data_IF_658873341754
#
_entry.id   IF_658873341754
#
_cell.length_a   1.000
_cell.length_b   1.000
_cell.length_c   1.000
_cell.angle_alpha   90.00
_cell.angle_beta   90.00
_cell.angle_gamma   90.00
#
_symmetry.space_group_name_H-M   'P 1'
#
loop_
_entity.id
_entity.type
_entity.pdbx_description
1 polymer ?
#
# COMPACT_ATOMS: atom_id res chain seq x y z
N UNK A 1 13.56 7.39 25.30
CA UNK A 1 12.47 7.59 24.61
C UNK A 1 12.73 7.16 23.07
N UNK A 2 11.17 6.29 23.29
CA UNK A 2 11.82 5.33 21.27
C UNK A 2 11.19 6.60 20.54
N UNK A 3 12.57 6.06 19.46
CA UNK A 3 12.57 6.88 18.31
C UNK A 3 11.59 6.55 16.69
N UNK A 4 11.40 4.95 17.06
CA UNK A 4 10.97 4.11 15.44
C UNK A 4 10.10 3.32 16.12
N UNK A 5 9.22 3.09 15.85
CA UNK A 5 8.30 1.82 16.12
C UNK A 5 7.61 1.40 14.63
N UNK A 6 8.78 -0.33 14.13
CA UNK A 6 8.53 -0.83 13.31
C UNK A 6 7.32 -1.66 13.57
N UNK A 7 6.27 -1.74 12.37
CA UNK A 7 4.81 -1.97 12.53
C UNK A 7 4.92 -3.26 11.35
N UNK A 8 4.32 -4.55 11.80
CA UNK A 8 5.07 -5.74 11.29
C UNK A 8 3.43 -6.48 11.28
N UNK A 9 2.29 -6.16 10.81
CA UNK A 9 1.34 -7.36 10.59
C UNK A 9 1.65 -8.65 10.18
N UNK A 10 1.59 -9.98 10.62
CA UNK A 10 2.08 -11.38 10.45
C UNK A 10 1.36 -12.42 10.12
N UNK A 11 1.27 -13.05 9.48
CA UNK A 11 0.37 -14.23 9.22
C UNK A 11 1.06 -15.28 8.41
N UNK A 12 1.25 -16.31 9.14
CA UNK A 12 1.95 -17.84 8.10
C UNK A 12 3.30 -17.23 7.95
N UNK A 13 4.27 -16.33 8.64
CA UNK A 13 5.36 -15.65 8.36
C UNK A 13 6.84 -16.84 9.15
N UNK A 14 6.28 -17.89 9.50
CA UNK A 14 7.40 -18.93 10.14
C UNK A 14 9.17 -18.24 9.04
N UNK A 15 8.67 -18.77 7.59
CA UNK A 15 9.82 -19.29 6.91
C UNK A 15 10.85 -17.93 6.67
N UNK A 16 9.90 -16.63 6.77
CA UNK A 16 10.71 -15.27 6.79
C UNK A 16 10.98 -14.31 7.72
N UNK A 17 9.82 -14.30 8.71
CA UNK A 17 10.11 -13.51 10.07
C UNK A 17 11.37 -12.87 10.50
N UNK A 18 12.19 -14.31 10.88
CA UNK A 18 13.59 -13.86 11.31
C UNK A 18 14.27 -13.59 9.77
N UNK A 19 14.48 -13.32 8.99
CA UNK A 19 14.99 -12.89 7.99
C UNK A 19 14.42 -11.16 7.94
N UNK A 20 13.46 -11.00 8.04
CA UNK A 20 13.18 -9.97 8.38
C UNK A 20 13.32 -9.10 9.42
N UNK A 21 13.15 -9.54 10.75
CA UNK A 21 13.57 -9.00 11.56
C UNK A 21 15.28 -8.56 12.04
N UNK A 22 15.82 -9.63 11.34
CA UNK A 22 17.33 -9.44 11.24
C UNK A 22 17.88 -8.32 10.45
N UNK A 23 17.20 -7.72 9.36
CA UNK A 23 17.47 -7.11 8.39
C UNK A 23 17.26 -5.76 9.78
N UNK A 24 16.35 -5.74 9.92
CA UNK A 24 15.93 -4.35 11.31
C UNK A 24 16.76 -4.59 12.11
N UNK A 25 17.50 -5.55 12.85
CA UNK A 25 18.49 -5.51 14.01
C UNK A 25 20.06 -4.65 13.00
N UNK A 26 20.34 -5.56 12.15
CA UNK A 26 21.28 -5.10 11.05
C UNK A 26 21.57 -3.46 10.80
N UNK A 27 20.54 -2.34 10.97
CA UNK A 27 20.53 -1.23 11.00
C UNK A 27 21.03 -0.87 12.43
N UNK A 28 21.40 -1.25 13.27
CA UNK A 28 22.45 -0.92 14.66
C UNK A 28 21.95 0.09 15.19
N UNK A 29 20.59 0.11 15.23
CA UNK A 29 19.27 1.09 15.84
C UNK A 29 19.26 0.49 17.60
N UNK A 30 20.42 1.50 18.64
CA UNK A 30 20.18 0.39 19.86
C UNK A 30 18.62 0.46 20.50
N UNK A 31 18.52 -0.43 21.11
CA UNK A 31 16.85 -0.99 21.02
C UNK A 31 16.59 -0.79 21.81
N UNK A 32 17.08 0.40 22.86
CA UNK A 32 16.32 1.63 24.08
C UNK A 32 15.29 2.46 23.09
N UNK A 33 15.84 2.51 21.51
CA UNK A 33 15.08 3.75 20.56
C UNK A 33 14.40 3.38 19.71
N UNK A 34 14.32 1.85 19.20
CA UNK A 34 13.60 1.29 18.62
C UNK A 34 12.24 -0.08 19.36
N UNK A 35 10.86 -0.06 18.78
CA UNK A 35 10.08 -0.86 19.12
C UNK A 35 9.91 -1.93 18.08
N UNK A 36 9.59 -2.86 17.85
CA UNK A 36 9.44 -3.87 16.66
C UNK A 36 8.00 -4.49 17.01
N UNK A 37 6.89 -4.32 16.58
CA UNK A 37 5.62 -4.43 17.00
C UNK A 37 5.04 -5.27 16.01
N UNK A 38 5.14 -6.77 16.59
CA UNK A 38 4.65 -7.79 15.62
C UNK A 38 3.02 -8.57 16.42
N UNK A 39 2.34 -8.21 14.70
CA UNK A 39 0.85 -8.51 15.55
C UNK A 39 0.74 -10.01 14.44
N UNK A 40 0.22 -10.97 15.13
CA UNK A 40 0.22 -12.38 14.71
C UNK A 40 -1.20 -12.41 14.94
N UNK A 41 -1.84 -12.64 13.16
CA UNK A 41 -3.49 -12.47 12.83
C UNK A 41 -3.92 -13.96 12.80
N UNK A 42 -3.72 -14.71 14.10
CA UNK A 42 -4.03 -16.37 14.52
C UNK A 42 -2.99 -17.02 13.04
N UNK A 43 -1.61 -16.76 13.23
CA UNK A 43 -1.35 -17.89 12.27
C UNK A 43 -1.48 -19.56 12.65
N UNK A 44 -1.68 -20.14 11.75
CA UNK A 44 -1.53 -21.86 12.19
C UNK A 44 -1.03 -22.65 12.17
N UNK A 45 0.85 -21.93 11.58
CA UNK A 45 1.91 -22.71 11.83
C UNK A 45 2.66 -21.84 12.73
N UNK A 46 3.90 -22.18 13.33
CA UNK A 46 5.08 -21.98 14.06
C UNK A 46 5.33 -20.37 14.00
N UNK A 47 4.80 -19.59 13.65
CA UNK A 47 4.75 -18.04 13.65
C UNK A 47 5.07 -17.48 14.32
N UNK A 48 4.04 -17.55 15.36
CA UNK A 48 4.43 -17.23 16.87
C UNK A 48 5.48 -17.71 17.59
N UNK A 49 6.13 -18.97 18.01
CA UNK A 49 7.08 -19.71 18.12
C UNK A 49 8.53 -19.33 17.65
N UNK A 50 8.51 -18.65 17.05
CA UNK A 50 9.84 -18.45 15.89
C UNK A 50 9.78 -16.55 16.45
N UNK A 51 8.87 -15.55 16.37
CA UNK A 51 8.57 -14.46 17.15
C UNK A 51 9.46 -14.29 18.58
N UNK A 52 8.74 -15.62 18.99
CA UNK A 52 8.40 -15.75 20.96
C UNK A 52 10.04 -15.96 21.34
N UNK A 53 10.79 -16.66 20.07
CA UNK A 53 12.35 -17.05 20.32
C UNK A 53 12.95 -16.02 20.44
N UNK A 54 12.88 -15.04 19.06
CA UNK A 54 13.38 -13.86 19.12
C UNK A 54 13.34 -12.77 19.94
N UNK A 55 12.16 -12.43 20.35
CA UNK A 55 11.47 -11.74 21.22
C UNK A 55 11.97 -11.68 23.00
N UNK A 56 12.91 -13.21 23.30
CA UNK A 56 13.67 -13.35 24.39
C UNK A 56 14.86 -12.99 24.50
N UNK A 57 15.25 -12.97 23.25
CA UNK A 57 16.75 -12.36 23.00
C UNK A 57 16.77 -10.76 22.65
N UNK A 58 15.78 -10.29 22.45
CA UNK A 58 15.49 -8.49 21.90
C UNK A 58 14.41 -8.15 22.71
N UNK A 59 14.77 -7.09 23.23
CA UNK A 59 13.79 -6.49 24.25
C UNK A 59 13.05 -5.73 23.41
N UNK A 60 13.85 -5.16 22.50
CA UNK A 60 12.85 -4.35 21.49
C UNK A 60 11.60 -5.12 20.74
N UNK A 61 11.53 -6.40 20.38
CA UNK A 61 10.50 -7.39 20.18
C UNK A 61 9.63 -7.49 21.06
N UNK A 62 8.10 -6.79 20.54
CA UNK A 62 6.77 -6.86 21.00
C UNK A 62 5.65 -7.90 19.96
N UNK A 63 5.71 -9.12 20.73
CA UNK A 63 4.41 -10.05 19.96
C UNK A 63 2.93 -9.77 20.64
N UNK A 64 2.14 -9.74 20.00
CA UNK A 64 0.60 -9.21 19.76
C UNK A 64 -0.09 -10.40 18.88
N UNK A 65 -0.74 -11.13 19.60
CA UNK A 65 -1.95 -12.05 19.21
C UNK A 65 -3.05 -11.33 18.97
N UNK A 66 -3.86 -11.54 17.86
CA UNK A 66 -5.26 -11.35 17.42
C UNK A 66 -5.54 -12.86 17.89
N UNK A 67 -7.12 -12.94 18.54
CA UNK A 67 -8.21 -14.42 18.66
C UNK A 67 -8.67 -14.51 17.24
N UNK A 68 -8.72 -13.60 16.11
CA UNK A 68 -9.32 -13.81 15.13
C UNK A 68 -8.79 -13.16 13.92
N UNK A 69 -8.54 -13.82 12.37
CA UNK A 69 -8.06 -13.62 11.61
C UNK A 69 -8.64 -12.08 11.31
N UNK A 70 -7.97 -10.98 11.29
CA UNK A 70 -8.42 -9.81 10.52
C UNK A 70 -7.89 -8.97 9.32
N UNK A 71 -6.69 -9.71 8.88
CA UNK A 71 -5.95 -9.60 8.05
C UNK A 71 -5.26 -8.76 8.00
N UNK A 72 -3.86 -8.08 7.03
CA UNK A 72 -3.13 -6.96 7.57
C UNK A 72 -3.30 -6.12 8.04
N UNK A 73 -4.74 -5.49 7.08
CA UNK A 73 -5.32 -3.63 8.05
C UNK A 73 -5.62 -3.77 9.11
N UNK A 74 -6.19 -5.35 9.63
CA UNK A 74 -6.57 -5.12 11.40
C UNK A 74 -5.25 -5.56 12.43
N UNK A 75 -3.99 -5.92 11.73
CA UNK A 75 -2.77 -6.11 12.08
C UNK A 75 -1.72 -4.61 12.50
N UNK A 76 -1.95 -4.14 11.10
CA UNK A 76 -1.38 -2.69 11.39
C UNK A 76 -2.29 -2.00 12.18
N UNK A 77 -3.55 -1.61 12.07
CA UNK A 77 -4.51 -0.96 13.03
C UNK A 77 -4.20 -1.31 14.47
N UNK A 78 -3.54 -2.71 14.82
CA UNK A 78 -3.60 -3.05 16.08
C UNK A 78 -1.89 -2.32 16.92
N UNK A 79 -0.96 -2.79 15.49
CA UNK A 79 0.40 -2.18 15.92
C UNK A 79 0.25 -0.58 15.98
N UNK A 80 -0.51 -0.02 15.24
CA UNK A 80 -0.51 1.34 15.49
C UNK A 80 -1.00 2.25 16.94
N UNK A 81 -1.88 1.62 17.37
CA UNK A 81 -2.54 1.47 18.59
C UNK A 81 -1.46 1.31 19.54
N UNK A 82 -0.12 0.76 19.50
CA UNK A 82 0.48 0.08 20.44
C UNK A 82 1.97 0.77 20.04
N UNK A 83 1.72 1.44 19.42
CA UNK A 83 3.27 2.07 18.80
C UNK A 83 3.98 3.70 19.71
N UNK A 84 4.87 3.82 19.90
CA UNK A 84 5.25 4.48 21.57
C UNK A 84 6.38 5.59 20.51
N UNK A 85 6.75 5.18 19.49
CA UNK A 85 8.11 5.42 18.46
C UNK A 85 7.46 7.15 18.05
N UNK A 86 8.07 7.84 18.34
CA UNK A 86 8.04 9.40 17.22
C UNK A 86 7.93 9.12 16.17
N UNK A 87 8.24 8.37 15.58
CA UNK A 87 8.04 7.81 13.93
C UNK A 87 7.94 6.51 13.79
N UNK A 88 7.43 5.82 12.37
CA UNK A 88 6.92 4.64 12.51
C UNK A 88 7.12 3.96 11.03
N UNK A 89 7.89 2.94 11.04
CA UNK A 89 8.15 2.45 9.49
C UNK A 89 7.29 1.03 9.09
N UNK A 90 6.57 0.84 8.04
CA UNK A 90 5.83 -1.03 7.83
C UNK A 90 6.51 -1.18 7.15
N UNK A 91 6.69 -2.71 7.58
CA UNK A 91 7.52 -3.63 6.96
C UNK A 91 6.78 -5.29 6.81
N UNK A 92 6.56 -5.47 5.64
CA UNK A 92 5.94 -6.68 5.15
C UNK A 92 6.86 -7.80 5.82
N UNK A 93 5.84 -8.81 6.25
CA UNK A 93 6.89 -10.04 6.83
C UNK A 93 7.59 -10.82 6.47
N UNK A 94 7.74 -10.81 5.17
CA UNK A 94 8.77 -11.62 3.85
C UNK A 94 9.44 -10.75 3.13
N UNK A 95 9.99 -9.15 3.75
CA UNK A 95 10.67 -8.55 2.98
C UNK A 95 11.84 -8.00 3.71
N UNK A 96 12.79 -6.75 3.47
CA UNK A 96 14.31 -6.89 4.55
C UNK A 96 13.84 -4.88 3.96
N UNK A 97 14.55 -4.61 5.54
CA UNK A 97 15.05 -3.07 5.75
C UNK A 97 16.49 -3.15 5.01
N UNK A 98 16.73 -2.39 3.63
CA UNK A 98 18.02 -2.75 3.20
C UNK A 98 19.00 -1.49 4.36
N UNK A 99 20.04 -1.69 4.19
CA UNK A 99 21.14 -0.80 5.50
C UNK A 99 21.20 0.94 4.44
N UNK A 100 20.87 1.98 5.60
CA UNK A 100 20.56 3.05 5.30
C UNK A 100 20.62 3.68 6.72
N UNK A 101 21.22 5.22 7.05
CA UNK A 101 21.11 5.37 8.14
C UNK A 101 19.33 6.07 8.57
N UNK A 102 18.84 5.41 8.71
CA UNK A 102 17.33 5.36 9.48
C UNK A 102 17.29 6.62 10.68
N UNK A 103 18.26 6.17 11.60
CA UNK A 103 18.20 7.52 12.70
C UNK A 103 18.63 8.66 11.96
N UNK A 104 19.44 8.95 11.00
CA UNK A 104 20.05 10.84 10.23
C UNK A 104 18.50 10.75 9.38
N UNK A 105 17.96 9.93 8.80
CA UNK A 105 16.48 10.66 8.17
C UNK A 105 15.44 10.69 9.34
N UNK A 106 15.07 10.30 10.13
CA UNK A 106 14.42 10.59 11.15
C UNK A 106 14.74 11.96 11.69
N UNK A 107 16.08 12.18 12.31
CA UNK A 107 16.84 13.91 12.45
C UNK A 107 16.07 14.49 11.44
N UNK A 108 16.48 14.95 10.38
CA UNK A 108 16.47 15.33 9.44
C UNK A 108 14.78 15.47 9.12
N UNK A 109 13.82 14.34 8.93
CA UNK A 109 12.54 15.07 9.69
C UNK A 109 11.91 15.93 10.63
N UNK A 110 12.98 15.22 11.84
CA UNK A 110 12.87 16.45 13.23
C UNK A 110 13.16 17.88 12.25
N UNK A 111 13.68 18.17 11.75
CA UNK A 111 14.79 19.60 11.54
C UNK A 111 13.62 20.05 10.38
N UNK A 112 12.93 19.82 9.89
CA UNK A 112 12.40 19.98 8.91
C UNK A 112 10.90 19.70 9.02
N UNK A 113 10.86 19.26 10.25
CA UNK A 113 9.10 19.22 10.74
C UNK A 113 8.24 18.53 10.02
N UNK A 114 8.80 17.03 9.01
CA UNK A 114 8.05 16.08 8.34
C UNK A 114 7.11 15.38 9.00
N UNK A 115 6.23 15.37 8.52
CA UNK A 115 5.61 14.02 8.93
C UNK A 115 4.97 13.10 8.08
N UNK A 116 6.00 12.48 7.03
CA UNK A 116 5.72 11.81 5.78
C UNK A 116 6.77 12.09 4.99
N UNK A 117 7.82 11.02 4.94
CA UNK A 117 9.25 11.43 4.21
C UNK A 117 8.99 9.80 3.45
N UNK A 118 8.54 10.00 2.30
CA UNK A 118 8.56 9.21 0.98
C UNK A 118 10.08 8.41 0.69
N UNK A 119 10.41 7.32 0.60
CA UNK A 119 11.53 6.90 -0.01
C UNK A 119 11.89 5.90 -1.13
N UNK A 120 12.72 5.25 -1.95
CA UNK A 120 12.22 4.14 -2.98
C UNK A 120 12.46 2.60 -2.30
N UNK A 121 12.15 1.85 -3.40
CA UNK A 121 12.16 0.36 -2.50
C UNK A 121 12.50 -0.08 -4.02
N UNK A 122 13.19 -1.49 -3.81
CA UNK A 122 13.47 -2.26 -4.69
C UNK A 122 12.99 -3.60 -4.49
N UNK A 123 12.79 -4.23 -5.54
CA UNK A 123 12.13 -5.52 -6.14
C UNK A 123 13.29 -6.36 -6.20
N UNK A 124 13.14 -7.50 -5.38
CA UNK A 124 14.05 -8.36 -5.51
C UNK A 124 13.47 -9.52 -5.90
N UNK A 125 13.63 -10.43 -7.54
CA UNK A 125 12.84 -11.40 -7.84
C UNK A 125 13.99 -12.73 -7.44
N UNK A 126 12.80 -13.84 -7.64
CA UNK A 126 13.69 -15.09 -7.25
C UNK A 126 14.63 -15.37 -7.82
N UNK A 127 15.42 -15.09 -9.02
CA UNK A 127 16.39 -14.86 -9.45
C UNK A 127 17.50 -14.02 -9.16
N UNK A 128 17.78 -13.40 -8.27
CA UNK A 128 18.04 -12.58 -7.76
C UNK A 128 18.50 -10.70 -8.60
N UNK A 129 17.79 -10.91 -9.98
CA UNK A 129 17.17 -9.59 -10.37
C UNK A 129 16.48 -8.48 -9.46
N UNK A 130 17.28 -7.36 -9.42
CA UNK A 130 16.39 -6.01 -8.97
C UNK A 130 16.23 -4.92 -10.05
N UNK A 131 15.05 -4.20 -9.43
CA UNK A 131 14.50 -3.00 -10.39
C UNK A 131 14.15 -2.08 -9.09
N UNK A 132 13.55 -1.13 -9.58
CA UNK A 132 12.70 -0.47 -8.66
C UNK A 132 11.02 -0.48 -8.55
N UNK A 133 10.61 -0.36 -7.77
CA UNK A 133 8.75 -0.64 -7.60
C UNK A 133 8.35 -0.06 -7.93
N UNK A 134 8.53 1.54 -8.46
CA UNK A 134 8.08 2.74 -9.46
C UNK A 134 8.97 3.32 -10.03
N UNK A 135 8.53 4.49 -10.52
CA UNK A 135 9.36 5.29 -11.65
C UNK A 135 10.23 6.06 -10.16
N UNK A 136 11.51 6.63 -10.24
CA UNK A 136 12.23 7.06 -9.68
C UNK A 136 12.29 8.76 -10.14
N UNK A 137 11.67 9.45 -9.25
CA UNK A 137 11.62 11.11 -9.37
C UNK A 137 13.37 11.48 -9.03
N UNK A 138 13.40 12.98 -9.26
CA UNK A 138 14.41 13.58 -8.27
C UNK A 138 13.60 13.84 -7.14
N UNK A 139 14.34 14.34 -5.96
CA UNK A 139 14.25 14.85 -4.82
C UNK A 139 13.32 15.46 -4.51
N UNK A 140 11.98 15.77 -4.31
CA UNK A 140 10.88 16.92 -4.25
C UNK A 140 11.33 17.67 -3.03
N UNK A 141 10.82 18.98 -3.75
CA UNK A 141 10.54 20.28 -2.41
C UNK A 141 9.74 19.48 -1.09
N UNK A 142 9.60 19.97 -0.13
CA UNK A 142 8.97 19.92 0.90
C UNK A 142 7.53 20.30 0.38
N UNK A 143 6.23 19.70 1.01
CA UNK A 143 4.88 20.30 0.00
C UNK A 143 3.99 19.61 1.30
N UNK A 144 2.67 20.34 1.19
CA UNK A 144 1.33 19.77 2.31
C UNK A 144 0.91 18.44 1.03
N UNK A 145 0.13 17.48 1.76
CA UNK A 145 -0.26 16.13 1.58
C UNK A 145 -1.18 16.83 -0.06
N UNK A 146 -2.13 17.63 -0.02
CA UNK A 146 -3.04 18.48 -0.72
C UNK A 146 -1.85 18.72 -2.10
N UNK A 147 -0.83 19.23 -1.70
CA UNK A 147 0.21 19.88 -3.15
C UNK A 147 0.90 18.17 -3.65
N UNK A 148 1.03 17.56 -2.77
CA UNK A 148 1.25 16.27 -3.37
C UNK A 148 0.60 15.62 -4.74
N UNK A 149 -0.84 15.31 -4.02
CA UNK A 149 -1.88 15.69 -5.30
C UNK A 149 -1.86 16.21 -6.72
N UNK A 150 -1.39 17.57 -6.08
CA UNK A 150 -1.84 18.52 -7.56
C UNK A 150 -0.28 18.43 -7.89
N UNK A 151 0.64 18.44 -7.78
CA UNK A 151 1.90 17.93 -8.56
C UNK A 151 1.96 16.83 -9.19
N UNK A 152 1.02 15.83 -8.93
CA UNK A 152 1.05 14.71 -9.60
C UNK A 152 2.09 13.61 -8.95
N UNK A 153 2.77 13.90 -8.15
CA UNK A 153 3.65 12.74 -7.29
C UNK A 153 3.07 11.17 -6.92
N UNK A 154 1.83 12.01 -6.21
CA UNK A 154 1.08 10.60 -6.17
C UNK A 154 1.06 9.10 -7.12
N UNK A 155 1.39 9.66 -8.62
CA UNK A 155 0.98 8.68 -9.49
C UNK A 155 2.64 8.82 -10.20
N UNK A 156 3.61 9.18 -9.86
CA UNK A 156 4.90 9.07 -9.89
C UNK A 156 5.92 8.01 -9.08
N UNK A 157 5.41 8.54 -7.69
CA UNK A 157 6.04 7.22 -6.66
C UNK A 157 5.14 6.04 -6.37
N UNK A 158 3.92 5.98 -7.21
CA UNK A 158 3.11 4.99 -7.30
C UNK A 158 2.83 4.49 -5.90
N UNK A 159 2.46 5.61 -4.89
CA UNK A 159 1.87 5.61 -3.34
C UNK A 159 0.99 5.03 -3.38
N UNK A 160 0.64 3.52 -3.19
CA UNK A 160 -0.34 2.54 -2.90
C UNK A 160 -0.20 1.67 -1.73
N UNK A 161 1.22 1.45 -1.15
CA UNK A 161 1.70 1.06 -0.33
C UNK A 161 2.14 1.31 0.64
N UNK A 162 2.42 0.67 1.97
CA UNK A 162 2.60 1.76 3.38
C UNK A 162 4.22 1.48 3.85
N UNK A 163 5.07 0.62 3.13
CA UNK A 163 6.15 0.53 3.42
C UNK A 163 7.25 1.33 2.40
N UNK A 164 6.67 2.17 1.72
CA UNK A 164 7.64 2.99 0.66
C UNK A 164 7.95 4.55 1.62
N UNK A 165 7.76 4.84 3.21
CA UNK A 165 8.34 5.95 3.84
C UNK A 165 7.97 5.62 5.37
N UNK A 166 8.87 6.85 5.69
CA UNK A 166 8.90 6.86 7.36
C UNK A 166 7.81 8.15 7.84
N UNK A 167 6.88 7.15 8.88
CA UNK A 167 5.78 8.20 9.16
C UNK A 167 5.84 8.76 10.69
N UNK A 168 5.47 9.81 10.44
CA UNK A 168 5.16 10.53 12.09
C UNK A 168 3.87 9.73 12.66
N UNK A 169 4.40 8.86 13.87
CA UNK A 169 3.00 8.17 14.79
C UNK A 169 1.83 8.97 14.43
N UNK A 170 1.82 10.54 15.08
CA UNK A 170 0.78 11.03 15.18
C UNK A 170 0.09 11.19 14.06
N UNK A 171 0.75 11.12 12.65
CA UNK A 171 0.11 10.85 11.34
C UNK A 171 -0.31 9.93 10.94
N UNK A 172 -0.41 8.69 11.62
CA UNK A 172 -1.11 7.56 11.73
C UNK A 172 -2.28 7.56 12.17
N UNK A 173 -1.99 7.80 13.61
CA UNK A 173 -2.97 8.01 14.77
C UNK A 173 -4.35 9.12 14.40
N UNK A 174 -4.37 9.74 13.41
CA UNK A 174 -4.69 11.21 13.07
C UNK A 174 -5.72 10.37 11.83
N UNK A 175 -5.04 9.72 11.16
CA UNK A 175 -5.39 8.93 9.87
C UNK A 175 -6.87 8.21 10.00
N UNK A 176 -7.53 7.89 9.42
CA UNK A 176 -8.81 6.62 9.61
C UNK A 176 -7.97 5.26 9.38
N UNK A 177 -8.65 4.41 10.50
CA UNK A 177 -7.82 3.30 10.29
C UNK A 177 -7.73 2.79 9.09
N UNK A 178 -7.16 1.94 8.66
CA UNK A 178 -7.42 0.49 7.65
C UNK A 178 -8.71 -0.27 7.53
N UNK A 179 -8.86 -0.32 6.55
CA UNK A 179 -9.92 -1.14 6.15
C UNK A 179 -10.14 -2.74 6.73
N UNK A 180 -10.05 -3.52 7.89
CA UNK A 180 -9.73 -4.86 7.95
C UNK A 180 -10.78 -5.83 7.39
N UNK A 181 -10.92 -6.99 7.11
CA UNK A 181 -10.94 -8.00 6.59
C UNK A 181 -11.18 -8.14 4.95
N UNK A 182 -10.03 -7.49 4.33
CA UNK A 182 -10.22 -7.32 2.73
C UNK A 182 -8.34 -7.16 2.58
N UNK A 183 -8.07 -7.38 1.67
CA UNK A 183 -7.02 -7.36 1.04
C UNK A 183 -6.65 -5.57 0.08
N UNK A 184 -5.82 -5.26 -0.01
CA UNK A 184 -5.27 -3.85 -1.01
C UNK A 184 -6.01 -2.85 -0.06
N UNK A 185 -5.82 -2.74 1.22
CA UNK A 185 -6.84 -1.68 2.50
C UNK A 185 -5.43 -0.83 2.20
N UNK A 186 -3.93 -0.98 1.93
CA UNK A 186 -3.22 0.37 2.06
C UNK A 186 -3.45 1.06 1.36
N UNK A 187 -3.68 0.80 -0.18
CA UNK A 187 -3.99 2.27 -1.54
C UNK A 187 -4.52 2.83 -0.68
N UNK A 188 -6.14 2.34 -0.16
CA UNK A 188 -6.84 3.16 -0.17
C UNK A 188 -6.69 4.50 1.50
N UNK A 189 -5.72 3.67 2.34
CA UNK A 189 -4.88 4.25 3.64
C UNK A 189 -3.79 5.24 2.58
N UNK A 190 -3.31 4.80 2.02
CA UNK A 190 -1.88 5.80 1.77
C UNK A 190 -2.47 7.24 1.38
N UNK A 191 -3.84 6.93 0.21
CA UNK A 191 -4.02 8.45 -0.32
C UNK A 191 -4.79 9.08 1.12
N UNK A 192 -5.48 8.73 1.49
CA UNK A 192 -6.00 9.34 2.74
C UNK A 192 -4.67 9.94 3.36
N UNK A 193 -3.84 8.82 4.22
CA UNK A 193 -2.72 9.48 4.82
C UNK A 193 -1.42 10.48 4.21
N UNK A 194 -1.64 10.15 2.88
CA UNK A 194 -0.79 11.29 2.53
C UNK A 194 -1.20 12.72 2.40
N UNK A 195 -2.51 12.86 2.07
CA UNK A 195 -3.84 14.14 2.01
C UNK A 195 -3.90 14.44 3.45
N UNK A 196 -3.37 13.68 4.38
CA UNK A 196 -3.78 14.53 5.61
C UNK A 196 -2.37 14.91 6.25
N UNK A 197 -1.35 15.11 5.42
CA UNK A 197 0.26 15.40 6.39
C UNK A 197 0.26 16.54 5.70
N UNK A 198 0.41 17.31 6.78
CA UNK A 198 0.82 18.82 7.10
C UNK A 198 2.44 19.17 6.09
N UNK A 199 3.25 18.56 6.35
CA UNK A 199 4.83 18.29 6.02
C UNK A 199 4.95 17.10 5.47
N UNK A 200 5.41 17.01 4.02
CA UNK A 200 6.18 15.82 3.50
C UNK A 200 7.19 15.69 2.25
N UNK A 201 7.94 15.01 2.08
CA UNK A 201 8.60 15.19 1.02
C UNK A 201 9.07 13.61 0.16
N UNK A 202 9.63 13.94 -0.88
CA UNK A 202 10.20 12.38 -1.21
C UNK A 202 11.74 12.53 -1.60
N UNK A 203 11.94 11.22 -1.28
CA UNK A 203 13.76 11.22 -1.07
C UNK A 203 14.06 10.12 -2.18
N UNK A 204 14.85 10.02 -3.12
CA UNK A 204 15.51 8.93 -3.90
C UNK A 204 16.59 7.98 -3.10
N UNK A 205 16.42 7.50 -1.47
CA UNK A 205 16.75 6.95 -0.86
C UNK A 205 16.68 5.32 -1.00
N UNK A 206 17.09 4.18 -1.39
CA UNK A 206 16.89 3.25 -0.70
C UNK A 206 16.63 2.81 0.07
N UNK A 207 15.59 2.47 0.96
CA UNK A 207 14.91 1.93 1.74
C UNK A 207 15.00 0.29 2.30
N UNK A 208 14.04 -0.16 1.54
CA UNK A 208 13.58 -1.37 1.30
C UNK A 208 13.86 -2.43 0.22
N UNK A 209 13.41 -3.76 0.19
CA UNK A 209 13.77 -4.69 -0.09
C UNK A 209 12.48 -5.64 -0.64
N UNK A 210 11.93 -5.25 -1.33
CA UNK A 210 10.11 -6.12 -1.51
C UNK A 210 10.74 -7.52 -2.34
N UNK A 211 10.50 -8.58 -1.83
CA UNK A 211 11.14 -9.80 -2.45
C UNK A 211 9.90 -10.47 -2.85
N UNK A 212 9.68 -10.68 -4.21
CA UNK A 212 8.48 -10.69 -4.83
C UNK A 212 8.46 -12.58 -4.85
N UNK A 213 7.80 -12.63 -3.74
CA UNK A 213 7.25 -13.91 -2.99
C UNK A 213 6.05 -14.35 -3.93
N UNK A 214 6.46 -15.96 -4.90
CA UNK A 214 5.15 -16.52 -5.86
C UNK A 214 4.01 -16.88 -4.89
N UNK A 215 4.07 -17.24 -3.29
CA UNK A 215 3.19 -17.64 -2.39
C UNK A 215 2.01 -16.12 -2.22
N UNK A 216 2.51 -15.29 -2.15
CA UNK A 216 1.67 -14.07 -1.72
C UNK A 216 0.76 -13.87 -1.94
N UNK A 217 -0.56 -13.21 -0.96
CA UNK A 217 -1.84 -13.09 -1.03
C UNK A 217 -2.12 -12.32 -2.57
N UNK A 218 -1.23 -11.42 -3.10
CA UNK A 218 -1.76 -10.44 -4.36
C UNK A 218 -1.85 -11.17 -5.65
N UNK A 219 -0.68 -12.41 -5.55
CA UNK A 219 -0.08 -13.62 -6.77
C UNK A 219 -1.51 -14.33 -7.45
N UNK A 220 -2.29 -14.61 -6.20
CA UNK A 220 -3.50 -15.37 -6.71
C UNK A 220 -4.44 -14.61 -6.54
N UNK A 221 -5.05 -14.79 -7.99
CA UNK A 221 -6.73 -13.91 -8.61
C UNK A 221 -8.07 -15.02 -8.37
N UNK A 222 -8.73 -14.69 -7.51
CA UNK A 222 -9.95 -14.89 -7.02
C UNK A 222 -11.04 -13.53 -7.02
N UNK A 223 -12.43 -14.01 -7.76
CA UNK A 223 -13.47 -13.10 -7.74
C UNK A 223 -13.64 -12.27 -6.26
N UNK A 224 -13.54 -12.99 -5.54
CA UNK A 224 -13.70 -11.86 -4.24
C UNK A 224 -12.36 -11.00 -4.52
N UNK A 225 -11.18 -11.01 -4.96
CA UNK A 225 -9.91 -9.96 -5.27
C UNK A 225 -10.63 -9.00 -5.65
N UNK A 226 -10.80 -9.44 -6.73
CA UNK A 226 -11.55 -8.30 -7.99
C UNK A 226 -12.42 -7.65 -7.67
N UNK A 227 -13.32 -8.32 -6.59
CA UNK A 227 -14.28 -7.22 -6.25
C UNK A 227 -14.07 -6.06 -4.96
N UNK A 228 -12.81 -6.50 -4.13
CA UNK A 228 -12.38 -5.73 -2.71
C UNK A 228 -11.49 -4.37 -3.94
N UNK A 229 -10.98 -5.23 -5.06
CA UNK A 229 -10.17 -3.69 -5.59
C UNK A 229 -11.61 -2.70 -6.20
N UNK A 230 -12.69 -3.19 -6.48
CA UNK A 230 -13.61 -2.39 -7.45
C UNK A 230 -13.69 -1.81 -6.07
N UNK A 231 -14.60 -2.15 -4.51
CA UNK A 231 -14.94 -1.57 -3.49
C UNK A 231 -13.94 -0.34 -2.78
N UNK A 232 -12.63 -0.90 -3.11
CA UNK A 232 -11.36 0.39 -2.59
C UNK A 232 -11.56 1.23 -3.53
N UNK A 233 -11.63 0.79 -4.57
CA UNK A 233 -11.87 2.36 -5.90
C UNK A 233 -12.96 3.40 -5.58
N UNK A 234 -13.99 2.55 -5.35
CA UNK A 234 -15.17 3.44 -4.63
C UNK A 234 -15.03 4.12 -3.61
N UNK A 235 -14.82 3.67 -2.26
CA UNK A 235 -14.19 3.92 -1.25
C UNK A 235 -12.93 5.52 -1.79
N UNK A 236 -11.92 4.88 -2.16
CA UNK A 236 -10.94 6.02 -2.48
C UNK A 236 -12.05 7.01 -3.61
N UNK A 237 -12.84 6.94 -4.15
CA UNK A 237 -13.39 7.69 -5.05
C UNK A 237 -14.28 8.67 -3.87
N UNK A 238 -15.42 8.32 -3.03
CA UNK A 238 -16.05 8.71 -2.05
C UNK A 238 -15.45 9.65 -0.94
N UNK A 239 -14.20 9.31 -1.13
CA UNK A 239 -13.11 10.06 -0.24
C UNK A 239 -13.20 11.01 -0.25
N UNK A 240 -12.49 11.00 -1.92
CA UNK A 240 -11.88 12.28 -3.04
C UNK A 240 -13.51 13.66 -3.07
N UNK A 241 -14.27 12.93 -2.61
CA UNK A 241 -15.23 13.56 -2.86
C UNK A 241 -15.81 14.50 -1.90
N UNK A 242 -14.87 14.17 -0.63
CA UNK A 242 -15.57 14.79 0.96
C UNK A 242 -14.45 16.13 1.14
N UNK A 243 -12.94 15.71 0.22
CA UNK A 243 -11.91 16.87 0.34
C UNK A 243 -12.41 18.12 -0.22
N UNK A 244 -11.49 19.05 0.27
CA UNK A 244 -11.85 20.44 -0.06
C UNK A 244 -10.78 21.57 -0.79
N UNK A 245 -9.46 20.92 -0.31
CA UNK A 245 -8.13 21.22 -0.43
C UNK A 245 -7.30 20.48 -1.92
N UNK A 246 -7.23 21.08 -3.33
CA UNK A 246 -6.70 20.06 -4.15
C UNK A 246 -7.65 19.29 -4.57
N UNK A 247 -8.79 19.50 -4.80
CA UNK A 247 -10.74 18.57 -4.66
C UNK A 247 -10.34 17.90 -5.75
N UNK A 248 -9.71 19.06 -7.61
CA UNK A 248 -10.38 18.51 -8.23
C UNK A 248 -9.12 17.09 -8.55
N UNK A 249 -7.95 17.54 -8.32
CA UNK A 249 -6.33 16.78 -8.68
C UNK A 249 -6.64 15.73 -7.61
N UNK A 250 -7.26 15.49 -6.31
CA UNK A 250 -7.39 14.40 -5.72
C UNK A 250 -8.72 13.56 -6.39
N UNK A 251 -9.37 13.78 -6.96
CA UNK A 251 -10.45 13.20 -7.96
C UNK A 251 -9.47 12.62 -9.18
N UNK A 252 -9.36 13.50 -9.91
CA UNK A 252 -8.37 13.03 -11.13
C UNK A 252 -7.13 12.16 -10.62
N UNK A 253 -6.44 11.95 -9.68
CA UNK A 253 -6.01 10.63 -8.56
C UNK A 253 -6.33 9.44 -8.40
N UNK A 254 -7.71 9.50 -7.73
CA UNK A 254 -8.80 8.53 -7.85
C UNK A 254 -9.57 7.98 -8.54
N UNK A 255 -9.36 8.47 -9.72
CA UNK A 255 -10.02 7.83 -10.88
C UNK A 255 -9.40 7.14 -11.64
N UNK A 256 -7.68 7.51 -11.93
CA UNK A 256 -6.74 7.04 -12.26
C UNK A 256 -6.44 5.60 -11.34
N UNK A 257 -6.89 5.90 -10.05
CA UNK A 257 -6.27 4.85 -9.46
C UNK A 257 -8.07 3.21 -10.12
N UNK A 258 -8.77 3.89 -10.02
CA UNK A 258 -10.17 3.21 -10.55
C UNK A 258 -9.82 2.60 -11.93
N UNK A 259 -9.38 3.66 -12.60
CA UNK A 259 -9.03 3.32 -14.23
C UNK A 259 -8.45 1.90 -13.81
N UNK A 260 -7.43 1.68 -13.51
CA UNK A 260 -6.22 0.54 -13.07
C UNK A 260 -6.64 -0.52 -12.55
N UNK A 261 -7.66 0.02 -11.34
CA UNK A 261 -8.33 -1.27 -10.54
C UNK A 261 -9.31 -2.18 -12.10
N UNK A 262 -9.79 -1.23 -12.55
CA UNK A 262 -11.35 -1.92 -13.33
C UNK A 262 -10.78 -2.51 -15.17
N UNK A 263 -9.32 -1.83 -15.09
CA UNK A 263 -8.44 -2.86 -15.96
C UNK A 263 -8.38 -4.36 -15.53
N UNK A 264 -8.43 -4.77 -14.46
CA UNK A 264 -8.19 -5.80 -13.69
C UNK A 264 -9.80 -6.79 -13.99
N UNK A 265 -10.63 -6.22 -14.05
CA UNK A 265 -11.82 -6.89 -14.30
C UNK A 265 -12.06 -7.41 -15.42
N UNK A 266 -11.01 -7.55 -16.56
CA UNK A 266 -10.49 -8.58 -17.61
C UNK A 266 -10.49 -9.76 -17.50
N UNK A 267 -10.02 -10.44 -15.76
CA UNK A 267 -10.06 -11.72 -15.33
C UNK A 267 -11.33 -12.32 -15.25
N UNK A 268 -12.71 -11.79 -15.21
CA UNK A 268 -14.10 -12.13 -14.85
C UNK A 268 -13.97 -13.04 -16.16
N UNK A 269 -13.87 -13.54 -16.88
CA UNK A 269 -14.17 -13.98 -17.89
C UNK A 269 -13.73 -15.35 -17.97
N UNK A 270 -12.42 -15.75 -16.85
CA UNK A 270 -11.77 -16.68 -16.62
C UNK A 270 -12.84 -17.49 -15.35
N UNK A 271 -13.54 -17.01 -14.72
CA UNK A 271 -14.75 -17.02 -13.58
C UNK A 271 -15.97 -17.54 -14.57
N UNK A 272 -16.73 -18.83 -13.67
CA UNK A 272 -18.19 -18.71 -14.35
C UNK A 272 -19.06 -17.94 -14.35
N UNK A 273 -20.30 -18.40 -14.77
CA UNK A 273 -21.48 -17.90 -14.94
C UNK A 273 -21.96 -17.73 -13.41
N UNK A 274 -22.32 -18.39 -12.53
CA UNK A 274 -22.58 -18.30 -11.63
C UNK A 274 -21.48 -17.17 -10.49
N UNK A 275 -20.40 -17.30 -10.77
CA UNK A 275 -19.67 -16.58 -10.24
C UNK A 275 -19.41 -15.07 -10.68
N UNK A 276 -19.48 -15.37 -11.89
CA UNK A 276 -20.15 -13.54 -12.34
C UNK A 276 -21.71 -12.86 -11.75
N UNK A 277 -22.20 -13.95 -12.01
CA UNK A 277 -23.64 -13.62 -11.08
C UNK A 277 -23.49 -12.74 -9.93
N UNK A 278 -22.86 -13.50 -9.14
CA UNK A 278 -22.62 -13.38 -8.26
C UNK A 278 -22.11 -12.17 -7.29
N UNK A 279 -20.55 -11.61 -7.95
CA UNK A 279 -20.34 -10.64 -8.01
C UNK A 279 -20.89 -9.47 -8.65
N UNK A 280 -22.01 -9.75 -9.10
CA UNK A 280 -22.46 -8.52 -9.51
C UNK A 280 -23.70 -8.40 -9.14
N UNK A 281 -24.23 -9.24 -8.14
CA UNK A 281 -25.60 -8.79 -6.92
C UNK A 281 -24.44 -8.18 -5.29
N UNK A 282 -23.15 -8.45 -5.36
CA UNK A 282 -22.25 -8.04 -4.41
C UNK A 282 -22.36 -6.27 -4.21
N UNK A 283 -22.49 -5.66 -5.52
CA UNK A 283 -22.99 -4.24 -5.64
C UNK A 283 -24.05 -3.64 -5.38
N UNK A 284 -24.08 -2.38 -4.39
CA UNK A 284 -25.73 -2.27 -4.27
C UNK A 284 -25.92 -0.74 -5.42
N UNK A 285 -27.05 -0.75 -5.62
CA UNK A 285 -27.29 0.04 -6.60
C UNK A 285 -26.96 1.85 -6.56
N UNK A 286 -26.74 1.81 -5.47
CA UNK A 286 -25.86 3.46 -5.03
C UNK A 286 -24.45 3.12 -5.25
N UNK A 287 -23.63 2.08 -4.89
CA UNK A 287 -22.64 1.82 -5.52
C UNK A 287 -22.06 1.53 -7.60
N UNK A 288 -23.62 0.76 -7.51
CA UNK A 288 -23.20 1.15 -9.66
C UNK A 288 -23.96 2.36 -9.79
N UNK A 289 -24.64 3.80 -9.11
CA UNK A 289 -24.62 4.62 -9.60
C UNK A 289 -23.59 5.22 -9.54
N UNK A 290 -22.73 5.17 -8.55
CA UNK A 290 -21.23 5.84 -8.60
C UNK A 290 -20.61 5.66 -9.60
N UNK A 291 -20.61 3.68 -10.00
CA UNK A 291 -19.49 3.49 -11.34
C UNK A 291 -20.39 4.08 -12.68
N UNK A 292 -21.43 4.39 -12.97
CA UNK A 292 -22.15 4.98 -13.42
C UNK A 292 -22.11 6.57 -14.14
N UNK A 293 -21.85 7.43 -12.75
CA UNK A 293 -21.67 8.70 -13.04
C UNK A 293 -19.95 9.18 -13.75
N UNK A 294 -19.11 7.58 -13.21
CA UNK A 294 -17.55 8.30 -13.90
C UNK A 294 -17.64 8.66 -15.07
N UNK A 295 -16.44 9.73 -15.63
CA UNK A 295 -16.42 9.93 -16.84
C UNK A 295 -15.86 8.90 -17.98
N UNK A 296 -15.29 7.75 -17.28
CA UNK A 296 -15.39 6.72 -18.16
C UNK A 296 -16.06 5.55 -18.09
N UNK A 297 -17.18 5.49 -17.25
CA UNK A 297 -18.11 4.50 -17.45
C UNK A 297 -18.36 3.92 -18.02
N UNK A 298 -17.82 3.89 -19.49
CA UNK A 298 -18.60 2.58 -20.69
C UNK A 298 -17.59 1.72 -20.70
N UNK A 299 -16.29 2.22 -19.76
CA UNK A 299 -15.37 1.04 -20.15
C UNK A 299 -15.47 0.06 -18.91
N UNK A 300 -15.88 0.41 -17.56
CA UNK A 300 -16.39 0.01 -16.17
C UNK A 300 -17.49 -0.93 -16.42
N UNK A 301 -18.49 -0.49 -17.32
CA UNK A 301 -19.89 -1.23 -17.39
C UNK A 301 -19.67 -2.34 -18.38
N UNK A 302 -18.86 -2.19 -20.00
CA UNK A 302 -18.11 -2.86 -20.47
C UNK A 302 -17.84 -4.42 -19.65
N UNK A 303 -16.73 -3.73 -19.14
CA UNK A 303 -15.68 -4.63 -18.65
C UNK A 303 -16.72 -5.51 -17.26
N UNK A 304 -17.60 -4.94 -16.83
CA UNK A 304 -18.54 -5.68 -15.51
C UNK A 304 -19.72 -6.98 -16.45
N UNK A 305 -19.89 -6.28 -17.52
CA UNK A 305 -21.13 -7.25 -18.18
C UNK A 305 -21.17 -7.85 -19.33
N UNK A 306 -20.03 -7.06 -19.79
CA UNK A 306 -19.44 -7.88 -21.13
C UNK A 306 -18.13 -8.18 -21.45
N UNK A 307 -17.32 -8.94 -20.02
CA UNK A 307 -15.98 -9.22 -20.34
C UNK A 307 -15.14 -9.73 -21.17
N UNK A 308 -15.89 -10.55 -22.22
CA UNK A 308 -15.12 -10.60 -23.36
C UNK A 308 -15.11 -9.62 -24.18
N UNK A 309 -16.31 -8.76 -24.44
CA UNK A 309 -16.31 -7.82 -25.70
C UNK A 309 -15.37 -6.37 -25.18
N UNK A 310 -15.50 -6.46 -23.78
CA UNK A 310 -14.58 -5.12 -23.30
C UNK A 310 -12.88 -5.69 -23.46
N UNK A 311 -12.59 -6.95 -23.77
CA UNK A 311 -11.31 -7.39 -23.70
C UNK A 311 -10.50 -7.54 -24.98
N UNK A 312 -12.05 -7.30 -26.00
CA UNK A 312 -11.34 -6.92 -28.01
C UNK A 312 -11.33 -5.54 -27.48
N UNK A 313 -11.93 -5.07 -27.17
CA UNK A 313 -11.94 -3.12 -27.00
C UNK A 313 -10.80 -3.27 -26.66
N UNK A 314 -10.33 -3.34 -25.56
CA UNK A 314 -9.48 -2.98 -24.74
C UNK A 314 -8.09 -3.51 -25.25
N UNK A 315 -7.64 -4.57 -26.03
CA UNK A 315 -6.81 -5.13 -26.48
C UNK A 315 -6.40 -4.34 -27.98
N UNK A 316 -7.91 -3.43 -28.20
CA UNK A 316 -7.47 -2.93 -29.78
C UNK A 316 -6.79 -1.39 -29.13
N UNK A 317 -7.78 -1.03 -28.12
CA UNK A 317 -7.09 0.78 -27.45
C UNK A 317 -6.17 0.76 -26.56
N UNK A 318 -5.76 -0.22 -26.07
CA UNK A 318 -4.67 -0.21 -24.97
C UNK A 318 -3.64 0.25 -26.09
N UNK A 319 -3.03 -0.26 -27.08
CA UNK A 319 -2.06 0.23 -27.29
C UNK A 319 -1.97 1.77 -28.26
N UNK A 320 -2.92 2.08 -28.45
CA UNK A 320 -3.52 3.34 -28.70
C UNK A 320 -3.44 4.27 -28.01
N UNK A 321 -3.90 4.00 -26.88
CA UNK A 321 -3.54 4.95 -25.54
C UNK A 321 -2.23 4.90 -25.04
N UNK A 322 -1.25 3.73 -25.17
CA UNK A 322 0.16 4.11 -24.82
C UNK A 322 0.90 5.05 -25.93
N UNK A 323 0.65 4.51 -27.07
CA UNK A 323 1.08 5.28 -28.20
C UNK A 323 0.52 6.82 -28.08
N UNK A 324 -0.52 7.05 -28.16
CA UNK A 324 -0.67 8.89 -27.56
C UNK A 324 -0.22 9.31 -26.22
N UNK A 325 0.16 8.65 -25.35
CA UNK A 325 0.41 8.63 -23.28
C UNK A 325 2.25 9.29 -23.78
N UNK A 326 2.86 7.97 -25.03
CA UNK A 326 4.53 8.28 -25.59
C UNK A 326 4.95 9.38 -26.31
N UNK A 327 3.21 9.40 -27.08
CA UNK A 327 3.93 10.91 -28.08
C UNK A 327 3.34 12.58 -27.28
N UNK A 328 2.57 12.30 -26.05
CA UNK A 328 2.05 13.04 -25.52
C UNK A 328 3.18 14.11 -24.17
N UNK A 329 4.05 12.62 -23.83
CA UNK A 329 5.09 12.40 -23.35
C UNK A 329 6.70 13.21 -23.65
N UNK A 330 7.03 12.79 -25.22
CA UNK A 330 7.63 13.31 -25.87
C UNK A 330 8.90 11.68 -25.79
N UNK A 331 8.00 10.51 -25.29
CA UNK A 331 8.98 9.50 -25.60
C UNK A 331 9.24 9.00 -27.18
N UNK A 332 10.12 8.72 -27.70
CA UNK A 332 9.97 8.26 -28.86
C UNK A 332 10.25 6.57 -28.82
#
# INVERSE_FOLDING_TARGET
MIKVSFIIPVYCAAPFIERCLNSIFALGIPEKEMEIICVDDCSPDNTVEVISAIAKEHSSVQLLRHEVNKRQGGGSNTAIRFAHGEYAVFMDQDDEMLQYDLLGQIEYMRQNELELLLERVICVNGDGTKKYWANVPEESAIMTGPQFFRDGFINEVAFGTVWVGIYKTELLKRTQPFVENMIYEDTDWCYKCAYNAKRMQYKPIDIYAYHNNPTSSSHNVNIQKVEWKVRLSLRVYEWAQSVTEEKEEVLKAAELFYTWNMQGLKVLWKFTNADRRNFYKAFTKEEYAIIQSWPRRYKAILLMQYPRLAQVGLAIVSPVMRLMWRVKKGIR
#
